data_IF_899183326889
#
_entry.id   IF_899183326889
#
_cell.length_a   1.000
_cell.length_b   1.000
_cell.length_c   1.000
_cell.angle_alpha   90.00
_cell.angle_beta   90.00
_cell.angle_gamma   90.00
#
_symmetry.space_group_name_H-M   'P 1'
#
loop_
_entity.id
_entity.type
_entity.pdbx_description
1 polymer ?
#
# COMPACT_ATOMS: atom_id res chain seq x y z
N UNK A 1 50.71 36.81 78.12
CA UNK A 1 50.92 37.68 76.52
C UNK A 1 49.83 36.43 75.83
N UNK A 2 48.47 36.46 75.69
CA UNK A 2 48.32 37.23 73.79
C UNK A 2 48.73 36.06 73.14
N UNK A 3 47.93 35.03 72.21
CA UNK A 3 46.32 35.41 71.64
C UNK A 3 45.54 34.58 71.19
N UNK A 4 43.91 34.42 71.18
CA UNK A 4 43.10 33.48 70.27
C UNK A 4 43.87 33.63 68.94
N UNK A 5 43.36 32.88 68.33
CA UNK A 5 42.47 32.53 66.85
C UNK A 5 41.92 31.67 66.41
N UNK A 6 40.39 32.39 66.44
CA UNK A 6 39.12 31.77 65.84
C UNK A 6 38.49 31.56 64.49
N UNK A 7 38.22 30.94 64.22
CA UNK A 7 37.55 30.58 62.71
C UNK A 7 38.53 30.21 61.39
N UNK A 8 37.49 29.36 60.40
CA UNK A 8 36.24 29.04 60.08
C UNK A 8 35.90 27.88 59.65
N UNK A 9 34.52 27.38 59.98
CA UNK A 9 33.73 26.44 58.88
C UNK A 9 33.33 26.82 57.64
N UNK A 10 33.81 26.33 56.23
CA UNK A 10 33.42 26.20 55.05
C UNK A 10 32.21 24.76 54.97
N UNK A 11 31.24 24.73 54.78
CA UNK A 11 30.27 24.28 54.55
C UNK A 11 30.49 24.29 53.06
N UNK A 12 30.88 23.55 52.24
CA UNK A 12 30.80 23.30 50.61
C UNK A 12 30.14 22.00 50.30
N UNK A 13 28.62 22.34 49.31
CA UNK A 13 27.58 21.71 49.27
C UNK A 13 28.09 21.32 47.71
N UNK A 14 27.47 20.45 46.92
CA UNK A 14 27.46 19.85 45.53
C UNK A 14 28.65 19.29 45.27
N UNK A 15 28.55 18.33 44.13
CA UNK A 15 27.40 17.39 43.54
C UNK A 15 27.79 16.26 43.19
N UNK A 16 26.91 15.20 43.69
CA UNK A 16 27.03 13.78 43.51
C UNK A 16 26.69 13.84 42.19
N UNK A 17 27.81 13.25 41.41
CA UNK A 17 26.96 13.07 39.72
C UNK A 17 26.93 11.56 40.08
N UNK A 18 26.00 11.46 39.43
CA UNK A 18 24.90 10.36 39.76
C UNK A 18 25.45 10.07 38.37
N UNK A 19 26.58 9.38 37.81
CA UNK A 19 26.41 9.03 36.11
C UNK A 19 25.16 7.71 36.18
N UNK A 20 24.27 8.23 35.22
CA UNK A 20 23.85 7.30 34.74
C UNK A 20 24.35 6.62 33.88
N UNK A 21 23.45 5.49 33.92
CA UNK A 21 24.33 3.99 32.67
C UNK A 21 23.36 4.45 31.41
N UNK A 22 24.32 4.78 31.03
CA UNK A 22 24.14 4.92 29.75
C UNK A 22 23.36 3.79 28.91
N UNK A 23 22.40 4.01 29.05
CA UNK A 23 21.15 2.92 28.31
C UNK A 23 22.13 2.61 26.59
N UNK A 24 23.05 1.76 26.98
CA UNK A 24 23.23 1.69 25.38
C UNK A 24 22.30 0.26 24.60
N UNK A 25 21.46 0.97 24.21
CA UNK A 25 20.56 0.56 23.38
C UNK A 25 20.88 0.41 21.82
N UNK A 26 21.62 0.07 21.73
CA UNK A 26 22.27 -0.93 20.60
C UNK A 26 22.28 -2.22 19.86
N UNK A 27 20.60 -2.63 20.52
CA UNK A 27 19.81 -3.61 19.49
C UNK A 27 18.41 -3.29 19.10
N UNK A 28 19.12 -2.31 18.08
CA UNK A 28 18.03 -1.91 16.74
C UNK A 28 18.13 -2.92 15.74
N UNK A 29 17.42 -3.52 15.25
CA UNK A 29 17.32 -4.03 13.84
C UNK A 29 17.43 -5.99 13.43
N UNK A 30 16.71 -6.53 14.06
CA UNK A 30 16.79 -7.92 13.64
C UNK A 30 15.07 -8.14 13.75
N UNK A 31 14.03 -7.70 13.94
CA UNK A 31 12.74 -7.36 13.36
C UNK A 31 12.05 -6.29 13.52
N UNK A 32 12.68 -4.71 13.15
CA UNK A 32 12.19 -3.89 12.52
C UNK A 32 10.77 -3.45 11.61
N UNK A 33 9.83 -3.67 11.43
CA UNK A 33 8.75 -3.39 10.76
C UNK A 33 8.86 -1.99 10.33
N UNK A 34 8.17 -1.47 9.06
CA UNK A 34 7.66 -0.40 8.39
C UNK A 34 6.98 -0.43 7.43
N UNK A 35 5.95 0.83 7.62
CA UNK A 35 4.68 0.99 6.67
C UNK A 35 5.16 1.79 6.12
N UNK A 36 4.98 2.00 4.29
CA UNK A 36 5.31 2.46 3.47
C UNK A 36 4.32 3.57 2.97
N UNK A 37 4.58 4.42 2.20
CA UNK A 37 2.98 4.93 1.70
C UNK A 37 4.04 6.02 0.89
N UNK A 38 3.17 6.36 -0.93
CA UNK A 38 3.70 7.22 -0.97
C UNK A 38 2.71 8.64 -0.98
N UNK A 39 3.00 10.11 -0.66
CA UNK A 39 2.42 11.12 -0.79
C UNK A 39 1.80 11.50 -2.09
N UNK A 40 1.77 11.29 -3.43
CA UNK A 40 1.52 11.22 -4.55
C UNK A 40 1.13 12.74 -5.23
N UNK A 41 2.29 13.41 -4.62
CA UNK A 41 2.17 14.75 -5.00
C UNK A 41 3.12 15.56 -6.33
N UNK A 42 2.99 16.57 -6.84
CA UNK A 42 3.93 16.59 -7.80
C UNK A 42 5.97 16.35 -7.84
N UNK A 43 5.89 16.64 -6.20
CA UNK A 43 7.43 16.38 -6.05
C UNK A 43 6.78 14.47 -4.78
N UNK A 44 6.63 14.09 -5.56
CA UNK A 44 6.25 12.32 -5.35
C UNK A 44 7.57 11.97 -4.59
N UNK A 45 7.15 11.33 -3.43
CA UNK A 45 7.77 10.50 -2.16
C UNK A 45 7.51 10.00 -1.44
N UNK A 46 8.19 8.52 -1.32
CA UNK A 46 8.22 7.70 -0.15
C UNK A 46 7.90 7.86 1.40
N UNK A 47 7.00 7.91 2.36
CA UNK A 47 7.42 8.06 3.65
C UNK A 47 6.76 6.59 4.11
N UNK A 48 8.20 6.58 5.42
CA UNK A 48 8.30 5.45 6.08
C UNK A 48 7.88 5.54 7.46
N UNK A 49 7.26 4.68 8.19
CA UNK A 49 6.92 5.02 9.22
C UNK A 49 6.81 3.40 10.35
N UNK A 50 7.90 3.77 11.25
CA UNK A 50 8.49 2.25 12.13
C UNK A 50 7.00 2.05 12.51
N UNK A 51 6.69 0.74 12.73
CA UNK A 51 6.34 0.10 13.62
C UNK A 51 6.39 -0.67 14.59
N UNK A 52 6.37 -0.66 15.70
CA UNK A 52 6.77 -1.15 17.37
C UNK A 52 6.50 -2.52 17.23
N UNK A 53 7.75 -2.95 18.47
CA UNK A 53 7.62 -4.39 18.71
C UNK A 53 5.67 -4.90 18.92
N UNK A 54 4.98 -3.85 19.24
CA UNK A 54 3.33 -4.15 19.99
C UNK A 54 2.55 -3.74 18.61
N UNK A 55 3.26 -3.25 17.91
CA UNK A 55 2.47 -3.53 16.07
C UNK A 55 1.67 -2.18 15.90
N UNK A 56 2.35 -1.16 16.70
CA UNK A 56 1.98 -0.02 16.53
C UNK A 56 2.98 1.43 15.93
N UNK A 57 2.20 1.82 15.15
CA UNK A 57 2.91 3.04 14.45
C UNK A 57 3.46 3.85 15.19
N UNK A 58 4.78 4.71 14.53
CA UNK A 58 5.65 5.41 15.80
C UNK A 58 6.09 6.87 14.82
N UNK A 59 5.67 7.57 15.22
CA UNK A 59 5.75 8.72 14.25
C UNK A 59 7.24 9.40 14.22
N UNK A 60 8.33 9.21 15.44
CA UNK A 60 9.17 9.67 15.81
C UNK A 60 10.24 8.03 14.68
N UNK A 61 10.43 8.84 13.92
CA UNK A 61 11.62 8.27 13.33
C UNK A 61 11.36 8.50 11.76
N UNK A 62 9.65 9.11 11.89
CA UNK A 62 9.30 8.36 10.37
C UNK A 62 10.28 9.44 8.99
N UNK A 63 10.07 8.74 7.72
CA UNK A 63 10.93 9.62 6.98
C UNK A 63 10.45 9.86 5.88
N UNK A 64 10.78 10.69 4.88
CA UNK A 64 10.54 11.11 3.38
C UNK A 64 11.41 11.41 2.77
N UNK A 65 11.55 10.22 1.73
CA UNK A 65 12.55 10.01 0.60
C UNK A 65 11.86 10.39 -0.59
N UNK A 66 12.38 11.24 -1.32
CA UNK A 66 11.80 11.80 -2.73
C UNK A 66 11.92 10.53 -4.01
N UNK A 67 11.21 10.42 -4.56
CA UNK A 67 11.24 9.33 -5.81
C UNK A 67 12.32 10.11 -7.07
N UNK A 68 12.19 11.43 -6.70
CA UNK A 68 12.96 11.96 -8.51
C UNK A 68 11.71 12.11 -9.67
N UNK A 69 10.53 11.26 -9.05
CA UNK A 69 9.21 11.45 -9.99
C UNK A 69 8.17 12.34 -9.93
N UNK A 70 7.25 12.58 -10.82
CA UNK A 70 6.17 13.10 -10.15
C UNK A 70 4.80 12.42 -9.94
N UNK A 71 4.06 12.87 -9.09
CA UNK A 71 2.75 12.13 -8.70
C UNK A 71 1.33 12.76 -9.52
N UNK A 72 0.48 12.00 -9.92
CA UNK A 72 -0.82 12.41 -10.50
C UNK A 72 -2.00 12.24 -10.05
N UNK A 73 -3.33 12.69 -10.44
CA UNK A 73 -4.44 12.56 -10.18
C UNK A 73 -5.03 12.13 -11.51
N UNK A 74 -5.74 10.60 -12.20
CA UNK A 74 -7.03 10.53 -13.08
C UNK A 74 -8.11 11.53 -12.73
N UNK A 75 -8.93 11.41 -13.47
CA UNK A 75 -9.79 12.19 -13.58
C UNK A 75 -11.31 11.63 -13.21
N UNK A 76 -12.30 12.57 -12.68
CA UNK A 76 -14.23 11.82 -12.23
C UNK A 76 -14.86 12.16 -13.79
N UNK A 77 -15.76 11.42 -12.99
CA UNK A 77 -16.99 11.59 -14.38
C UNK A 77 -17.19 13.24 -14.65
N UNK A 78 -16.62 13.94 -14.40
CA UNK A 78 -16.84 15.69 -14.72
C UNK A 78 -15.34 16.16 -15.48
N UNK A 79 -14.30 15.52 -14.79
CA UNK A 79 -12.98 15.85 -15.59
C UNK A 79 -12.18 16.76 -14.38
N UNK A 80 -12.51 16.42 -13.38
CA UNK A 80 -12.26 16.68 -12.62
C UNK A 80 -11.19 16.09 -11.86
N UNK A 81 -9.75 16.41 -10.66
CA UNK A 81 -9.07 15.32 -10.35
C UNK A 81 -9.43 14.74 -9.42
N UNK A 82 -9.18 13.66 -9.72
CA UNK A 82 -10.10 11.97 -8.87
C UNK A 82 -9.31 12.19 -7.23
N UNK A 83 -10.31 11.98 -6.72
CA UNK A 83 -10.05 12.37 -4.82
C UNK A 83 -11.29 11.26 -4.55
N UNK A 84 -10.98 10.69 -3.24
CA UNK A 84 -9.90 10.62 -2.21
C UNK A 84 -9.05 9.46 -3.05
N UNK A 85 -9.15 8.76 -4.12
CA UNK A 85 -8.56 7.49 -5.02
C UNK A 85 -7.72 8.44 -6.21
N UNK A 86 -6.58 8.98 -6.25
CA UNK A 86 -6.17 9.34 -7.60
C UNK A 86 -5.71 8.64 -8.81
N UNK A 87 -4.89 7.52 -7.87
CA UNK A 87 -4.70 6.42 -8.83
C UNK A 87 -5.43 4.85 -9.20
N UNK A 88 -7.01 4.40 -8.94
CA UNK A 88 -7.69 3.61 -8.90
C UNK A 88 -7.34 2.66 -9.09
N UNK A 89 -6.41 2.35 -7.68
CA UNK A 89 -5.77 0.79 -8.05
C UNK A 89 -4.59 0.92 -6.65
N UNK A 90 -4.70 -0.77 -6.21
CA UNK A 90 -4.14 -1.10 -5.37
C UNK A 90 -2.28 -1.25 -5.80
N UNK A 91 -1.85 -1.38 -4.51
CA UNK A 91 -0.03 -1.47 -4.40
C UNK A 91 0.56 -0.28 -5.59
N UNK A 92 0.30 0.94 -5.43
CA UNK A 92 1.35 1.74 -6.59
C UNK A 92 2.94 2.33 -5.41
N UNK A 93 3.45 1.37 -4.68
CA UNK A 93 3.92 0.73 -4.05
C UNK A 93 4.70 -0.45 -3.49
N UNK A 94 5.60 -1.31 -3.92
CA UNK A 94 5.76 -2.44 -2.72
C UNK A 94 6.88 -2.59 -2.50
N UNK A 95 7.46 -3.55 -1.77
CA UNK A 95 8.74 -4.16 -1.14
C UNK A 95 9.09 -5.70 -1.95
N UNK A 96 10.10 -5.77 -2.26
CA UNK A 96 10.60 -7.60 -2.41
C UNK A 96 12.25 -7.40 -2.21
N UNK A 97 12.11 -8.12 -0.97
CA UNK A 97 13.58 -8.18 -0.60
C UNK A 97 13.89 -7.23 0.19
N UNK A 98 15.40 -6.43 0.23
CA UNK A 98 15.89 -5.18 0.43
C UNK A 98 15.44 -4.11 -0.43
N UNK A 99 14.75 -3.69 -1.14
CA UNK A 99 14.05 -3.00 -2.50
C UNK A 99 12.67 -2.73 -1.60
N UNK A 100 12.36 -1.14 -2.32
CA UNK A 100 10.89 -0.80 -2.30
C UNK A 100 11.26 -0.09 -3.84
N UNK A 101 9.73 -0.54 -4.39
CA UNK A 101 9.39 0.26 -5.58
C UNK A 101 8.03 1.04 -5.62
N UNK A 102 8.63 2.32 -5.97
CA UNK A 102 7.33 3.33 -6.11
C UNK A 102 6.78 4.12 -7.61
N UNK A 103 5.76 3.57 -8.04
CA UNK A 103 5.52 4.51 -9.31
C UNK A 103 5.12 6.10 -8.93
N UNK A 104 5.53 6.40 -10.21
CA UNK A 104 5.22 8.18 -10.37
C UNK A 104 4.29 8.00 -11.30
N UNK A 105 3.28 8.52 -11.34
CA UNK A 105 2.26 8.34 -11.93
C UNK A 105 2.23 9.32 -13.13
N UNK A 106 2.90 11.03 -12.55
CA UNK A 106 2.57 11.82 -13.07
C UNK A 106 3.69 12.25 -14.31
N UNK A 107 4.72 11.42 -14.43
CA UNK A 107 5.84 11.52 -15.05
C UNK A 107 6.21 10.24 -15.92
N UNK A 108 5.42 9.21 -15.37
CA UNK A 108 5.67 7.87 -16.31
C UNK A 108 7.20 7.27 -15.87
N UNK A 109 7.32 6.93 -14.40
CA UNK A 109 8.29 6.16 -14.27
C UNK A 109 8.39 5.36 -13.18
N UNK A 110 9.18 4.42 -13.23
CA UNK A 110 9.42 3.49 -11.70
C UNK A 110 10.82 4.27 -10.93
N UNK A 111 10.21 4.34 -9.86
CA UNK A 111 11.94 4.13 -8.69
C UNK A 111 11.79 3.32 -7.98
N UNK A 112 13.24 2.82 -8.00
CA UNK A 112 13.55 1.72 -6.70
C UNK A 112 14.59 2.35 -5.64
N UNK A 113 14.25 2.18 -4.41
CA UNK A 113 15.12 2.45 -3.53
C UNK A 113 15.74 0.73 -3.06
N UNK A 114 16.76 1.17 -2.42
CA UNK A 114 17.41 -0.06 -1.39
C UNK A 114 16.91 0.72 0.45
N UNK A 115 16.47 -0.18 0.94
CA UNK A 115 16.28 -0.15 2.22
C UNK A 115 17.17 -0.57 3.49
N UNK A 116 17.35 0.48 4.14
CA UNK A 116 18.83 0.27 5.43
C UNK A 116 18.16 -0.84 6.21
N UNK A 117 19.53 -1.60 6.25
CA UNK A 117 19.24 -2.94 6.84
C UNK A 117 19.18 -2.82 8.70
N UNK A 118 19.29 -1.18 8.94
CA UNK A 118 19.81 -1.27 10.21
C UNK A 118 18.25 -0.09 10.93
N UNK A 119 18.15 0.87 9.75
CA UNK A 119 16.55 2.00 10.15
C UNK A 119 16.24 1.66 8.80
N UNK A 120 15.22 0.76 8.54
CA UNK A 120 14.24 0.54 7.38
C UNK A 120 13.89 2.01 7.18
N UNK A 121 13.34 2.52 7.90
CA UNK A 121 12.86 3.95 7.89
C UNK A 121 13.80 4.89 6.33
N UNK A 122 14.90 4.53 6.55
CA UNK A 122 15.96 5.34 5.77
C UNK A 122 15.74 4.58 4.00
N UNK A 123 15.42 5.20 3.18
CA UNK A 123 15.56 4.72 2.07
C UNK A 123 17.17 5.15 1.40
N UNK A 124 17.62 4.67 0.47
CA UNK A 124 18.66 5.29 -0.52
C UNK A 124 18.13 5.09 -1.95
N UNK A 125 17.39 6.19 -3.21
CA UNK A 125 17.22 5.91 -4.12
C UNK A 125 18.64 5.14 -5.03
N UNK A 126 17.82 4.07 -5.52
CA UNK A 126 19.00 3.18 -6.01
C UNK A 126 19.31 3.21 -8.27
N UNK A 127 20.32 3.89 -8.42
CA UNK A 127 20.13 4.74 -10.27
C UNK A 127 19.31 5.61 -9.98
N UNK A 128 18.12 6.02 -11.24
CA UNK A 128 17.67 6.72 -11.61
C UNK A 128 16.32 6.30 -12.14
N UNK A 129 14.78 7.36 -11.62
CA UNK A 129 13.58 6.48 -12.31
C UNK A 129 13.96 6.09 -13.54
N UNK A 130 13.15 5.37 -13.69
CA UNK A 130 13.09 4.46 -15.08
C UNK A 130 12.07 4.68 -15.62
N UNK A 131 11.97 5.35 -17.37
CA UNK A 131 10.70 5.48 -17.57
C UNK A 131 10.34 4.25 -18.08
N UNK A 132 8.74 4.17 -18.41
CA UNK A 132 7.49 3.12 -18.51
C UNK A 132 7.24 3.71 -20.20
N UNK A 133 7.03 2.27 -21.05
CA UNK A 133 6.52 3.10 -22.29
C UNK A 133 5.00 2.68 -22.46
N UNK A 134 4.25 2.59 -21.12
CA UNK A 134 3.00 3.03 -20.74
C UNK A 134 2.58 4.55 -20.27
N UNK A 135 1.71 4.52 -20.08
CA UNK A 135 1.20 6.19 -19.80
C UNK A 135 0.21 5.95 -18.35
N UNK A 136 0.94 7.00 -17.56
CA UNK A 136 0.06 7.10 -15.84
C UNK A 136 -0.05 5.60 -15.42
N UNK A 137 1.39 5.38 -14.77
CA UNK A 137 2.02 3.76 -13.97
C UNK A 137 0.75 4.03 -12.65
N UNK A 138 0.01 3.13 -12.45
CA UNK A 138 -0.72 3.12 -11.01
C UNK A 138 -0.16 2.01 -10.34
N UNK A 139 -0.19 0.95 -10.52
CA UNK A 139 0.35 -0.37 -9.88
C UNK A 139 1.71 -0.74 -10.06
N UNK A 140 2.52 -1.67 -9.02
CA UNK A 140 3.62 -2.07 -9.01
C UNK A 140 4.08 -3.28 -8.61
N UNK A 141 4.15 -4.42 -8.85
CA UNK A 141 4.35 -5.66 -8.44
C UNK A 141 5.83 -6.25 -8.33
N UNK A 142 6.68 -6.35 -7.98
CA UNK A 142 7.88 -7.24 -7.80
C UNK A 142 8.33 -8.75 -6.91
N UNK A 143 9.25 -9.24 -7.99
CA UNK A 143 9.25 -10.39 -7.46
C UNK A 143 10.90 -10.47 -7.18
N UNK A 144 11.26 -10.75 -5.60
CA UNK A 144 12.89 -10.43 -5.30
C UNK A 144 13.20 -12.55 -5.80
N UNK A 145 13.15 -13.29 -6.43
CA UNK A 145 13.04 -14.74 -6.65
C UNK A 145 13.56 -14.14 -7.94
N UNK A 146 12.94 -13.50 -8.61
CA UNK A 146 13.41 -13.56 -9.87
C UNK A 146 13.48 -12.42 -10.85
N UNK A 147 14.19 -11.45 -9.15
CA UNK A 147 14.36 -10.00 -9.97
C UNK A 147 13.98 -9.52 -10.62
N UNK A 148 12.80 -9.16 -10.51
CA UNK A 148 11.82 -8.96 -11.54
C UNK A 148 11.05 -7.53 -10.80
N UNK A 149 10.37 -6.66 -11.82
CA UNK A 149 9.50 -5.57 -11.00
C UNK A 149 8.77 -5.51 -12.62
N UNK A 150 7.71 -5.34 -12.41
CA UNK A 150 6.25 -5.21 -13.42
C UNK A 150 5.67 -4.24 -13.16
N UNK A 151 4.72 -3.12 -14.02
CA UNK A 151 4.33 -2.18 -13.71
C UNK A 151 3.27 -2.11 -14.51
N UNK A 152 2.05 -1.83 -13.73
CA UNK A 152 0.78 -1.29 -15.10
C UNK A 152 0.32 -0.29 -15.07
N UNK A 153 -0.08 0.04 -16.02
CA UNK A 153 -0.48 1.63 -16.64
C UNK A 153 -1.57 1.76 -16.93
N UNK A 154 -2.54 2.79 -17.30
CA UNK A 154 -4.12 2.96 -17.60
C UNK A 154 -4.38 3.84 -18.38
N UNK A 155 -3.21 5.05 -18.27
CA UNK A 155 -3.81 6.33 -19.25
C UNK A 155 -3.91 5.64 -20.93
N UNK A 156 -3.45 6.97 -21.96
CA UNK A 156 -3.98 6.67 -23.02
C UNK A 156 -2.99 5.70 -24.07
N UNK A 157 -1.93 4.90 -22.98
CA UNK A 157 -1.22 3.64 -23.27
C UNK A 157 -1.35 2.98 -22.11
N UNK A 158 -2.25 2.11 -22.14
CA UNK A 158 -2.56 1.20 -20.53
C UNK A 158 -1.65 -0.31 -21.29
N UNK A 159 -1.33 -0.65 -20.35
CA UNK A 159 -0.71 -2.16 -20.37
C UNK A 159 0.20 -2.24 -19.06
N UNK A 160 0.87 -3.23 -19.74
CA UNK A 160 2.35 -3.95 -18.72
C UNK A 160 3.50 -4.16 -18.95
N UNK A 161 4.19 -3.15 -18.44
CA UNK A 161 6.26 -3.44 -18.74
C UNK A 161 6.82 -3.74 -17.34
N UNK A 162 7.48 -4.52 -17.59
CA UNK A 162 8.60 -5.11 -16.74
C UNK A 162 9.99 -4.79 -16.53
N UNK A 163 11.00 -4.55 -15.75
CA UNK A 163 11.93 -4.75 -15.63
C UNK A 163 12.72 -5.48 -14.56
N UNK A 164 14.25 -5.72 -15.02
CA UNK A 164 14.99 -6.72 -14.22
C UNK A 164 15.23 -5.53 -13.40
N UNK A 165 15.69 -5.82 -12.05
CA UNK A 165 16.32 -5.19 -10.78
C UNK A 165 17.76 -5.60 -10.60
N UNK A 166 18.48 -5.16 -10.03
CA UNK A 166 19.94 -5.56 -9.20
C UNK A 166 20.31 -4.66 -8.33
N UNK A 167 21.35 -4.48 -7.33
CA UNK A 167 22.14 -3.93 -6.17
C UNK A 167 22.57 -2.46 -7.27
N UNK A 168 22.73 -2.38 -8.59
CA UNK A 168 22.68 -1.27 -9.17
C UNK A 168 21.51 -0.37 -10.15
N UNK A 169 20.42 -0.85 -9.51
CA UNK A 169 19.04 -0.72 -10.00
C UNK A 169 18.05 -1.08 -10.78
N UNK A 170 17.30 -0.63 -11.49
CA UNK A 170 16.38 -0.95 -12.40
C UNK A 170 17.11 -0.97 -14.02
N UNK A 171 17.13 -2.11 -14.57
CA UNK A 171 17.01 -2.08 -15.97
C UNK A 171 15.75 -1.02 -16.80
N UNK A 172 16.45 -1.05 -18.35
CA UNK A 172 15.21 -0.55 -18.68
C UNK A 172 14.04 -1.00 -18.70
N UNK A 173 12.75 -0.55 -19.53
CA UNK A 173 11.59 -1.56 -19.28
C UNK A 173 11.54 -2.44 -20.44
N UNK A 174 10.68 -3.67 -20.36
CA UNK A 174 11.02 -4.39 -21.62
C UNK A 174 9.12 -3.76 -22.41
N UNK A 175 9.12 -4.29 -23.68
CA UNK A 175 8.01 -3.39 -24.59
C UNK A 175 6.21 -3.80 -23.36
N UNK A 176 5.74 -2.63 -24.24
CA UNK A 176 4.47 -2.87 -23.51
C UNK A 176 4.09 -4.48 -24.05
N UNK A 177 3.22 -4.71 -22.78
CA UNK A 177 2.08 -5.68 -23.05
C UNK A 177 0.71 -4.98 -23.32
N UNK A 178 -0.24 -4.52 -24.24
CA UNK A 178 -1.32 -3.09 -24.13
C UNK A 178 -2.04 -3.59 -23.85
N UNK A 179 -3.03 -3.14 -23.21
CA UNK A 179 -4.99 -3.50 -22.53
C UNK A 179 -5.36 -2.14 -23.64
N UNK A 180 -6.31 -2.45 -24.39
CA UNK A 180 -7.49 -1.53 -25.29
C UNK A 180 -8.69 -0.83 -24.56
N UNK A 181 -8.09 -0.17 -23.57
CA UNK A 181 -8.93 0.25 -23.20
C UNK A 181 -9.64 1.52 -23.08
N UNK A 182 -8.99 2.49 -24.74
CA UNK A 182 -9.64 3.69 -25.30
C UNK A 182 -9.48 4.82 -23.65
N UNK A 183 -8.63 4.57 -23.18
CA UNK A 183 -8.27 6.07 -22.28
C UNK A 183 -7.58 6.65 -22.62
N UNK A 184 -7.89 8.17 -22.05
CA UNK A 184 -7.01 9.43 -22.01
C UNK A 184 -5.75 9.29 -20.74
N UNK A 185 -5.09 10.31 -21.08
CA UNK A 185 -3.65 10.44 -20.47
C UNK A 185 -4.31 12.23 -19.51
N UNK A 186 -4.20 12.41 -18.18
CA UNK A 186 -4.98 11.60 -17.01
C UNK A 186 -6.13 10.64 -17.80
N UNK A 187 -6.23 9.28 -17.44
CA UNK A 187 -7.41 8.33 -17.28
C UNK A 187 -8.14 8.68 -16.38
N UNK A 188 -9.25 8.45 -16.88
CA UNK A 188 -11.19 8.55 -16.17
C UNK A 188 -11.66 7.23 -15.56
N UNK A 189 -11.76 7.74 -14.16
CA UNK A 189 -11.76 6.30 -13.49
C UNK A 189 -13.40 6.37 -12.58
N UNK A 190 -13.56 5.78 -12.05
CA UNK A 190 -12.51 4.39 -11.62
C UNK A 190 -12.82 3.76 -12.83
N UNK A 191 -13.96 2.79 -12.65
CA UNK A 191 -14.34 2.73 -14.05
C UNK A 191 -13.38 1.92 -15.30
N UNK A 192 -13.50 0.74 -15.92
CA UNK A 192 -12.43 0.81 -17.25
C UNK A 192 -10.91 1.30 -16.81
N UNK A 193 -10.24 0.91 -15.97
CA UNK A 193 -9.09 1.49 -15.76
C UNK A 193 -7.93 -0.17 -15.14
N UNK A 194 -6.74 0.17 -14.92
CA UNK A 194 -6.25 -1.19 -14.81
C UNK A 194 -6.01 -1.19 -13.13
N UNK A 195 -5.95 -2.12 -12.36
CA UNK A 195 -6.74 -2.48 -11.04
C UNK A 195 -5.14 -2.43 -9.96
N UNK A 196 -4.60 -3.63 -10.76
CA UNK A 196 -3.38 -3.99 -9.90
C UNK A 196 -3.03 -4.93 -10.73
N UNK A 197 -1.10 -4.87 -10.67
CA UNK A 197 -0.17 -6.37 -11.00
C UNK A 197 0.17 -6.67 -9.61
N UNK A 198 0.03 -7.80 -10.00
CA UNK A 198 0.97 -9.12 -8.95
C UNK A 198 1.08 -10.07 -9.03
N UNK A 199 2.35 -10.68 -8.79
CA UNK A 199 2.95 -12.14 -9.24
C UNK A 199 1.83 -12.99 -8.47
N UNK A 200 1.82 -14.30 -8.96
CA UNK A 200 1.36 -15.41 -7.75
C UNK A 200 2.56 -15.76 -7.02
N UNK A 201 1.75 -16.43 -6.31
CA UNK A 201 2.69 -17.06 -5.38
C UNK A 201 4.38 -17.76 -5.45
N UNK A 202 3.91 -18.70 -6.50
CA UNK A 202 5.44 -19.47 -6.83
C UNK A 202 6.13 -18.21 -7.39
N UNK A 203 5.71 -17.29 -7.84
CA UNK A 203 6.61 -16.17 -8.61
C UNK A 203 6.88 -16.60 -10.32
N UNK A 204 5.55 -17.67 -11.14
CA UNK A 204 5.71 -18.24 -12.24
C UNK A 204 4.54 -17.51 -12.95
N UNK A 205 3.59 -17.14 -12.55
CA UNK A 205 2.35 -16.25 -13.34
C UNK A 205 2.15 -14.57 -12.44
N UNK A 206 1.85 -13.62 -13.61
CA UNK A 206 2.25 -12.15 -13.25
C UNK A 206 0.27 -12.17 -13.50
N UNK A 207 -0.10 -11.87 -12.57
CA UNK A 207 -1.54 -11.19 -12.88
C UNK A 207 -1.40 -9.93 -12.95
N UNK A 208 -2.65 -9.66 -13.70
CA UNK A 208 -3.42 -8.06 -13.75
C UNK A 208 -4.94 -7.92 -13.64
N UNK A 209 -5.28 -7.36 -13.11
CA UNK A 209 -6.88 -7.10 -12.80
C UNK A 209 -7.20 -5.75 -13.40
N UNK A 210 -8.32 -6.13 -14.47
CA UNK A 210 -8.80 -4.49 -14.90
C UNK A 210 -9.95 -4.46 -14.52
N UNK A 211 -10.61 -3.01 -14.37
CA UNK A 211 -12.15 -3.06 -14.10
C UNK A 211 -12.56 -3.10 -15.28
N UNK A 212 -13.90 -3.75 -15.16
CA UNK A 212 -14.53 -3.42 -16.58
C UNK A 212 -15.67 -1.87 -16.23
N UNK A 213 -16.44 -1.66 -16.94
CA UNK A 213 -17.56 0.07 -16.83
C UNK A 213 -18.85 -0.68 -17.41
N UNK A 214 -19.63 -1.66 -16.54
CA UNK A 214 -20.86 -2.01 -17.01
C UNK A 214 -21.96 -1.50 -17.96
N UNK A 215 -21.51 0.48 -17.37
CA UNK A 215 -23.23 1.10 -18.14
C UNK A 215 -22.21 1.22 -19.91
N UNK A 216 -20.94 1.18 -19.75
CA UNK A 216 -20.23 1.14 -21.31
C UNK A 216 -20.42 -0.40 -21.93
N UNK A 217 -20.96 -1.47 -21.53
CA UNK A 217 -20.43 -2.61 -21.66
C UNK A 217 -19.63 -3.18 -21.80
N UNK A 218 -18.59 -2.87 -21.09
CA UNK A 218 -17.32 -3.12 -21.67
C UNK A 218 -16.87 -4.16 -19.51
N UNK A 219 -16.52 -6.02 -19.85
CA UNK A 219 -15.79 -6.22 -18.94
C UNK A 219 -14.93 -6.43 -18.22
N UNK A 220 -14.69 -6.19 -17.05
CA UNK A 220 -13.05 -6.56 -16.21
C UNK A 220 -13.10 -7.89 -16.48
N UNK A 221 -11.26 -7.90 -16.55
CA UNK A 221 -10.79 -9.12 -16.97
C UNK A 221 -9.73 -9.42 -16.13
N UNK A 222 -8.77 -10.54 -16.00
CA UNK A 222 -7.94 -11.04 -15.49
C UNK A 222 -6.76 -11.55 -16.68
N UNK A 223 -5.49 -10.68 -16.65
CA UNK A 223 -4.75 -10.60 -17.78
C UNK A 223 -3.94 -11.52 -18.26
N UNK A 224 -3.69 -12.53 -17.44
CA UNK A 224 -2.77 -13.41 -17.74
C UNK A 224 -3.28 -14.59 -18.00
N UNK A 225 -4.47 -14.59 -18.49
CA UNK A 225 -5.21 -16.07 -19.24
C UNK A 225 -6.95 -15.13 -20.25
N UNK A 226 -6.41 -13.58 -19.96
CA UNK A 226 -7.83 -12.72 -20.72
C UNK A 226 -9.17 -13.11 -20.69
N UNK A 227 -9.10 -13.51 -19.55
CA UNK A 227 -10.61 -14.42 -18.92
C UNK A 227 -11.90 -13.44 -18.34
N UNK A 228 -12.83 -13.43 -18.65
CA UNK A 228 -13.76 -12.30 -17.31
C UNK A 228 -14.40 -13.70 -16.82
N UNK A 229 -14.11 -13.38 -15.20
CA UNK A 229 -14.82 -14.54 -14.69
C UNK A 229 -16.25 -14.44 -14.39
N UNK A 230 -17.09 -15.05 -15.00
CA UNK A 230 -18.47 -15.27 -14.61
C UNK A 230 -18.84 -14.21 -13.22
N UNK A 231 -19.96 -13.14 -13.14
CA UNK A 231 -20.64 -12.59 -12.04
C UNK A 231 -19.57 -12.02 -11.56
N UNK A 232 -18.47 -11.13 -11.83
CA UNK A 232 -17.42 -10.63 -12.05
C UNK A 232 -17.82 -9.19 -12.84
N UNK A 233 -17.17 -7.81 -12.03
CA UNK A 233 -17.74 -7.06 -12.82
C UNK A 233 -16.74 -5.65 -12.94
N UNK A 234 -16.34 -5.12 -11.90
CA UNK A 234 -15.69 -4.32 -11.42
C UNK A 234 -14.54 -4.56 -10.51
N UNK A 235 -13.69 -5.39 -11.08
CA UNK A 235 -12.13 -6.38 -10.11
C UNK A 235 -11.03 -5.08 -9.83
N UNK A 236 -11.18 -4.97 -8.78
CA UNK A 236 -10.32 -4.10 -7.86
C UNK A 236 -8.64 -4.63 -7.20
N UNK A 237 -8.55 -4.22 -6.33
CA UNK A 237 -7.59 -5.24 -5.23
C UNK A 237 -7.94 -6.70 -5.40
N UNK A 238 -6.70 -7.30 -5.03
CA UNK A 238 -6.26 -8.87 -5.39
C UNK A 238 -4.97 -8.94 -4.91
N UNK A 239 -5.33 -10.42 -4.19
CA UNK A 239 -4.02 -11.37 -3.34
C UNK A 239 -4.26 -12.70 -3.44
N UNK A 240 -3.23 -12.99 -3.45
CA UNK A 240 -2.95 -14.59 -3.46
C UNK A 240 -3.47 -15.37 -2.04
N UNK A 241 -4.18 -16.09 -1.97
CA UNK A 241 -4.81 -16.79 -1.22
C UNK A 241 -3.75 -17.90 -0.33
N UNK A 242 -2.84 -17.34 0.82
CA UNK A 242 -2.31 -18.19 1.65
C UNK A 242 -2.68 -19.62 1.11
N UNK A 243 -1.87 -20.48 1.08
CA UNK A 243 -1.71 -22.02 1.05
C UNK A 243 -2.47 -22.45 -0.03
N UNK A 244 -3.23 -21.90 -0.75
CA UNK A 244 -3.74 -22.11 -1.80
C UNK A 244 -3.38 -21.57 -3.59
N UNK A 245 -4.11 -22.30 -4.47
CA UNK A 245 -3.67 -21.01 -6.12
C UNK A 245 -4.99 -19.75 -6.35
N UNK A 246 -5.77 -20.15 -5.07
CA UNK A 246 -6.70 -19.15 -5.56
C UNK A 246 -6.49 -17.74 -5.03
N UNK A 247 -7.90 -16.84 -5.49
CA UNK A 247 -7.26 -15.44 -5.48
C UNK A 247 -8.56 -15.01 -4.94
N UNK A 248 -8.13 -14.20 -4.19
CA UNK A 248 -9.13 -13.52 -3.38
C UNK A 248 -8.73 -11.96 -4.00
N UNK A 249 -10.25 -11.40 -4.74
CA UNK A 249 -10.49 -10.42 -5.73
C UNK A 249 -11.40 -9.15 -4.72
N UNK A 250 -11.49 -8.11 -4.55
CA UNK A 250 -12.49 -7.58 -4.53
C UNK A 250 -13.27 -7.08 -5.92
N UNK A 251 -14.56 -6.74 -5.99
CA UNK A 251 -15.19 -5.88 -6.84
C UNK A 251 -16.30 -5.01 -6.63
N UNK A 252 -15.67 -4.10 -7.15
CA UNK A 252 -16.83 -2.58 -6.16
C UNK A 252 -18.01 -2.59 -6.93
N UNK A 253 -18.73 -3.51 -7.60
CA UNK A 253 -19.93 -3.45 -7.80
C UNK A 253 -20.55 -3.97 -6.53
N UNK A 254 -20.56 -5.05 -5.98
CA UNK A 254 -21.17 -6.12 -5.64
C UNK A 254 -20.02 -6.63 -3.59
N UNK A 255 -18.45 -6.57 -3.86
CA UNK A 255 -18.16 -6.52 -2.36
C UNK A 255 -16.68 -7.44 -3.14
N UNK A 256 -16.63 -8.64 -2.89
CA UNK A 256 -15.73 -9.22 -3.40
C UNK A 256 -15.55 -10.92 -3.26
N UNK A 257 -15.39 -11.48 -4.20
CA UNK A 257 -15.23 -12.93 -5.18
C UNK A 257 -13.65 -13.92 -4.23
N UNK A 258 -14.11 -15.03 -4.30
CA UNK A 258 -12.74 -15.73 -4.70
C UNK A 258 -12.55 -16.63 -5.77
N UNK A 259 -11.72 -16.47 -6.36
CA UNK A 259 -11.25 -16.96 -8.14
C UNK A 259 -10.62 -18.32 -7.99
N UNK A 260 -10.82 -19.50 -8.12
CA UNK A 260 -10.23 -20.59 -8.65
C UNK A 260 -9.68 -20.30 -9.66
N UNK A 261 -8.06 -20.24 -9.84
CA UNK A 261 -7.22 -20.35 -11.02
C UNK A 261 -6.78 -21.38 -11.41
N UNK A 262 -7.04 -21.76 -12.92
CA UNK A 262 -6.31 -23.10 -13.71
C UNK A 262 -5.43 -22.25 -14.65
N UNK A 263 -4.42 -22.56 -14.03
CA UNK A 263 -2.98 -21.87 -14.59
C UNK A 263 -2.61 -22.98 -15.81
N UNK A 264 -2.93 -23.70 -15.78
CA UNK A 264 -2.63 -25.03 -16.59
C UNK A 264 -3.79 -25.36 -18.44
N UNK A 265 -4.97 -24.72 -18.02
CA UNK A 265 -6.32 -24.71 -18.63
C UNK A 265 -6.61 -22.74 -18.77
N UNK A 266 -5.55 -21.87 -18.15
CA UNK A 266 -5.12 -20.85 -18.56
C UNK A 266 -6.73 -20.06 -17.94
N UNK A 267 -7.03 -20.10 -17.31
CA UNK A 267 -8.74 -19.58 -16.75
C UNK A 267 -8.72 -19.22 -15.42
N UNK A 268 -9.83 -18.47 -14.86
CA UNK A 268 -10.04 -18.46 -13.38
C UNK A 268 -11.74 -17.86 -13.58
N UNK A 269 -12.27 -18.75 -12.44
CA UNK A 269 -13.62 -19.16 -12.48
C UNK A 269 -14.00 -18.54 -10.64
N UNK A 270 -15.45 -18.08 -10.35
CA UNK A 270 -15.28 -17.21 -9.35
C UNK A 270 -16.39 -19.08 -8.54
N UNK A 271 -15.46 -18.70 -7.44
CA UNK A 271 -15.65 -20.11 -6.56
C UNK A 271 -16.65 -19.53 -5.37
N UNK A 272 -16.68 -18.36 -5.17
CA UNK A 272 -17.44 -17.93 -3.96
C UNK A 272 -17.61 -16.69 -4.38
N UNK A 273 -18.85 -15.63 -3.55
CA UNK A 273 -19.10 -14.25 -3.60
C UNK A 273 -19.40 -13.91 -2.27
N UNK A 274 -19.07 -12.78 -1.94
CA UNK A 274 -19.96 -12.18 -0.81
C UNK A 274 -20.20 -10.28 -1.13
N UNK A 275 -21.31 -10.19 -0.81
CA UNK A 275 -21.97 -9.11 -0.75
C UNK A 275 -21.94 -8.45 -0.06
N UNK A 276 -21.56 -7.17 -0.18
CA UNK A 276 -20.99 -5.91 1.31
C UNK A 276 -22.12 -5.48 1.37
N UNK A 277 -23.02 -5.06 1.89
CA UNK A 277 -24.34 -4.06 2.16
C UNK A 277 -23.74 -3.26 2.27
N UNK A 278 -24.53 -1.62 1.87
CA UNK A 278 -24.35 -0.48 1.94
C UNK A 278 -23.45 -0.12 1.80
N UNK A 279 -22.00 -0.76 1.08
CA UNK A 279 -21.25 -0.13 0.02
C UNK A 279 -21.25 1.07 -0.79
N UNK A 280 -19.79 2.21 -0.93
CA UNK A 280 -19.84 2.84 -1.83
C UNK A 280 -19.04 2.25 -2.74
N UNK A 281 -17.75 1.97 -3.01
CA UNK A 281 -17.00 1.04 -3.53
C UNK A 281 -15.98 0.26 -2.65
N UNK A 282 -16.02 -0.87 -2.38
CA UNK A 282 -15.21 -1.73 -1.73
C UNK A 282 -14.27 -1.96 -2.51
N UNK A 283 -12.80 -1.79 -2.79
CA UNK A 283 -12.03 -1.82 -3.45
C UNK A 283 -10.46 -2.16 -3.12
N UNK A 284 -10.36 -2.00 -1.95
CA UNK A 284 -8.49 -2.56 -1.45
C UNK A 284 -8.89 -3.80 -0.74
N UNK A 285 -8.08 -5.20 -0.78
CA UNK A 285 -7.76 -5.67 0.12
C UNK A 285 -6.00 -6.49 0.81
N UNK A 286 -6.55 -6.98 1.67
CA UNK A 286 -5.15 -7.69 2.82
C UNK A 286 -5.63 -9.16 3.06
N UNK A 287 -4.72 -9.86 3.52
CA UNK A 287 -5.29 -11.23 4.40
C UNK A 287 -4.61 -11.36 5.44
N UNK A 288 -5.00 -11.06 6.22
CA UNK A 288 -4.39 -10.96 7.92
C UNK A 288 -3.97 -12.59 8.10
N UNK A 289 -2.35 -12.31 8.54
CA UNK A 289 -1.77 -13.70 8.58
C UNK A 289 -1.99 -14.42 9.89
N UNK A 290 -2.96 -13.71 10.93
CA UNK A 290 -3.26 -14.43 12.45
C UNK A 290 -5.07 -14.99 11.96
N UNK A 291 -5.51 -14.34 11.63
CA UNK A 291 -7.08 -14.80 11.64
C UNK A 291 -7.33 -15.77 10.41
N UNK A 292 -6.29 -15.51 9.21
CA UNK A 292 -6.43 -16.34 7.91
C UNK A 292 -7.51 -16.12 6.98
N UNK A 293 -8.03 -14.57 7.23
CA UNK A 293 -9.06 -14.17 6.52
C UNK A 293 -8.53 -12.51 5.77
N UNK A 294 -9.66 -12.31 5.08
CA UNK A 294 -9.31 -11.19 4.14
C UNK A 294 -9.86 -9.93 4.85
N UNK A 295 -9.25 -8.93 4.88
CA UNK A 295 -10.16 -7.94 5.31
C UNK A 295 -10.14 -6.58 3.79
N UNK A 296 -11.18 -5.69 3.96
CA UNK A 296 -11.51 -5.49 2.82
C UNK A 296 -11.53 -3.67 3.03
N UNK A 297 -11.79 -2.65 2.45
CA UNK A 297 -11.79 -1.06 2.99
C UNK A 297 -12.70 -0.79 1.18
N UNK A 298 -13.47 0.56 1.71
CA UNK A 298 -14.09 0.75 1.22
C UNK A 298 -13.93 2.54 1.45
N UNK A 299 -14.02 3.26 -0.11
CA UNK A 299 -13.20 4.95 -0.39
C UNK A 299 -14.54 6.04 0.27
N UNK A 300 -15.52 5.28 0.31
CA UNK A 300 -16.80 6.13 0.71
C UNK A 300 -17.50 5.54 2.26
N UNK A 301 -17.29 4.87 3.01
CA UNK A 301 -17.34 3.86 4.39
C UNK A 301 -16.23 3.82 4.90
N UNK A 302 -16.17 4.52 6.40
CA UNK A 302 -14.96 4.02 6.79
C UNK A 302 -15.51 2.58 8.00
N UNK A 303 -14.92 1.47 7.24
CA UNK A 303 -14.95 0.41 7.85
C UNK A 303 -13.73 -0.32 7.28
N UNK A 304 -13.29 -1.66 8.31
CA UNK A 304 -13.26 -2.19 7.80
C UNK A 304 -14.39 -3.54 7.92
N UNK A 305 -14.61 -4.88 6.34
CA UNK A 305 -15.14 -5.64 6.18
C UNK A 305 -14.15 -6.97 6.20
N UNK A 306 -15.07 -7.91 7.27
CA UNK A 306 -13.64 -9.15 7.52
C UNK A 306 -14.44 -9.77 6.26
N UNK A 307 -13.82 -11.11 5.77
CA UNK A 307 -14.65 -11.93 4.79
C UNK A 307 -13.65 -13.30 4.86
N UNK A 308 -14.43 -14.60 4.85
CA UNK A 308 -13.86 -15.38 4.52
C UNK A 308 -12.97 -16.04 3.00
N UNK A 309 -11.65 -16.02 3.29
CA UNK A 309 -10.82 -16.82 2.31
C UNK A 309 -11.22 -17.65 1.43
N UNK A 310 -12.29 -18.45 2.08
CA UNK A 310 -12.92 -19.71 1.25
C UNK A 310 -13.89 -19.33 -0.28
N UNK A 311 -14.88 -18.47 0.25
CA UNK A 311 -15.67 -18.33 -0.42
C UNK A 311 -16.13 -16.35 -0.95
N UNK A 312 -15.78 -16.03 0.11
CA UNK A 312 -15.98 -14.37 0.42
C UNK A 312 -17.04 -13.94 1.36
N UNK A 313 -17.62 -14.93 2.30
CA UNK A 313 -18.52 -14.56 2.95
C UNK A 313 -18.09 -13.61 4.46
N UNK A 314 -19.13 -12.69 4.24
CA UNK A 314 -18.69 -11.90 5.48
C UNK A 314 -18.98 -12.78 7.02
N UNK A 315 -17.78 -12.08 7.90
CA UNK A 315 -17.48 -13.16 8.71
C UNK A 315 -17.79 -11.84 10.11
N UNK A 316 -17.68 -10.49 9.64
CA UNK A 316 -17.36 -9.38 10.80
C UNK A 316 -17.47 -8.41 9.93
N UNK A 317 -17.25 -6.81 10.74
CA UNK A 317 -17.25 -5.71 10.30
C UNK A 317 -16.51 -4.87 11.83
N UNK A 318 -15.85 -4.15 11.55
CA UNK A 318 -14.56 -2.92 12.45
C UNK A 318 -15.60 -1.70 11.68
N UNK A 319 -16.63 -0.83 12.58
CA UNK A 319 -16.92 0.57 12.31
C UNK A 319 -15.46 1.39 13.11
N UNK A 320 -14.89 2.13 12.16
CA UNK A 320 -14.03 3.65 12.67
C UNK A 320 -14.31 4.57 12.17
N UNK A 321 -16.42 4.86 11.94
CA UNK A 321 -17.25 6.36 11.58
C UNK A 321 -16.78 7.04 12.91
N UNK A 322 -16.60 6.73 14.23
CA UNK A 322 -15.78 7.39 15.24
C UNK A 322 -14.10 8.41 15.38
N UNK A 323 -13.47 7.84 14.22
CA UNK A 323 -12.15 8.41 13.78
C UNK A 323 -12.69 9.75 13.10
N UNK A 324 -13.58 10.05 12.57
CA UNK A 324 -13.96 10.82 11.51
C UNK A 324 -13.18 10.83 9.88
N UNK A 325 -12.74 9.60 9.69
CA UNK A 325 -12.05 9.47 8.18
C UNK A 325 -12.87 9.25 6.78
N UNK A 326 -13.45 9.76 6.45
CA UNK A 326 -14.43 9.99 5.12
C UNK A 326 -14.49 8.28 4.32
N UNK A 327 -13.31 7.45 4.82
CA UNK A 327 -13.39 6.35 4.19
C UNK A 327 -11.61 5.92 3.66
N UNK A 328 -11.70 4.38 3.67
CA UNK A 328 -10.15 3.79 3.39
C UNK A 328 -10.20 3.53 1.98
N UNK A 329 -8.79 4.27 1.84
CA UNK A 329 -7.82 2.63 0.79
C UNK A 329 -6.75 2.10 1.12
N UNK A 330 -6.15 1.80 0.22
CA UNK A 330 -5.28 0.60 0.59
C UNK A 330 -4.38 0.13 1.85
N UNK A 331 -4.40 -1.41 1.97
CA UNK A 331 -4.09 -2.02 3.83
C UNK A 331 -3.66 -2.77 3.90
N UNK A 332 -2.51 -2.97 4.88
CA UNK A 332 -1.52 -4.14 5.18
C UNK A 332 -2.00 -4.90 6.07
N UNK A 333 -1.36 -6.33 6.33
CA UNK A 333 -1.63 -6.87 7.18
C UNK A 333 -0.06 -7.32 7.73
N UNK A 334 0.05 -7.83 9.55
CA UNK A 334 1.16 -8.41 9.93
C UNK A 334 0.82 -8.67 11.35
N UNK A 335 1.03 -9.65 11.96
CA UNK A 335 0.93 -10.57 13.13
C UNK A 335 -1.13 -10.14 13.30
N UNK A 336 -1.46 -9.82 13.92
CA UNK A 336 -2.64 -9.21 14.39
C UNK A 336 -3.15 -8.36 14.10
N UNK A 337 -2.31 -7.67 13.18
CA UNK A 337 -2.91 -6.43 13.28
C UNK A 337 -3.19 -5.76 11.70
N UNK A 338 -3.92 -4.74 11.25
CA UNK A 338 -4.56 -4.78 10.10
C UNK A 338 -4.05 -2.85 10.00
N UNK A 339 -3.44 -2.58 9.14
CA UNK A 339 -3.39 -0.84 8.96
C UNK A 339 -3.99 -0.26 7.62
N UNK A 340 -4.77 0.46 7.78
CA UNK A 340 -5.21 1.17 6.77
C UNK A 340 -5.53 2.64 6.23
N UNK A 341 -4.92 2.91 4.90
CA UNK A 341 -4.65 4.34 4.96
C UNK A 341 -6.15 5.13 4.73
N UNK A 342 -6.71 6.44 5.26
CA UNK A 342 -7.12 6.97 4.86
C UNK A 342 -6.33 8.16 4.36
N UNK A 343 -6.93 8.73 3.45
CA UNK A 343 -6.00 9.62 2.18
C UNK A 343 -6.44 10.79 3.18
N UNK A 344 -8.03 11.44 3.38
CA UNK A 344 -8.75 12.01 3.87
C UNK A 344 -9.46 12.67 2.67
N UNK A 345 -9.59 14.15 2.65
CA UNK A 345 -10.24 14.62 1.38
C UNK A 345 -10.12 16.13 1.55
N UNK A 346 -8.79 16.67 1.99
CA UNK A 346 -8.58 18.10 1.89
C UNK A 346 -9.16 18.92 2.93
N UNK A 347 -9.87 18.59 3.98
CA UNK A 347 -10.44 18.99 4.88
C UNK A 347 -10.33 17.91 6.49
N UNK A 348 -10.51 16.86 6.07
CA UNK A 348 -10.11 15.43 6.93
C UNK A 348 -8.66 15.62 6.53
N UNK A 349 -7.85 15.22 7.55
CA UNK A 349 -6.23 14.93 7.68
C UNK A 349 -6.14 13.17 7.21
N UNK A 350 -4.82 12.95 6.33
CA UNK A 350 -4.83 11.99 6.09
C UNK A 350 -4.30 11.26 6.81
N UNK A 351 -4.43 9.67 7.38
CA UNK A 351 -4.10 8.87 8.11
C UNK A 351 -4.27 7.63 8.36
N UNK A 352 -3.43 7.05 9.27
CA UNK A 352 -3.41 5.17 9.19
C UNK A 352 -4.14 4.51 10.17
N UNK A 353 -5.21 3.90 10.28
CA UNK A 353 -6.14 3.42 11.42
C UNK A 353 -5.52 2.06 11.65
N UNK A 354 -4.62 1.95 12.84
CA UNK A 354 -4.59 0.39 13.25
C UNK A 354 -5.71 -0.74 13.63
N UNK A 355 -5.93 -1.38 13.41
CA UNK A 355 -6.64 -2.36 13.67
C UNK A 355 -5.91 -3.79 14.43
N UNK A 356 -7.16 -4.54 15.60
CA UNK A 356 -6.24 -5.47 15.80
C UNK A 356 -7.35 -6.37 15.67
N UNK A 357 -6.90 -7.09 14.25
CA UNK A 357 -8.06 -7.94 13.61
C UNK A 357 -8.38 -9.28 14.43
N UNK A 358 -7.91 -9.47 15.99
CA UNK A 358 -8.75 -10.37 16.52
C UNK A 358 -9.37 -9.56 17.36
N UNK A 359 -9.67 -8.94 18.20
CA UNK A 359 -10.27 -8.07 19.04
C UNK A 359 -11.73 -6.96 18.61
N UNK A 360 -11.15 -6.87 17.29
CA UNK A 360 -11.96 -5.86 15.97
C UNK A 360 -12.31 -4.98 16.29
N UNK A 361 -10.97 -4.44 17.22
CA UNK A 361 -10.72 -2.79 17.26
C UNK A 361 -9.91 -1.95 16.69
N UNK A 362 -10.22 -0.71 16.94
CA UNK A 362 -9.23 0.89 16.67
C UNK A 362 -8.11 0.50 17.33
N UNK A 363 -6.83 0.50 17.31
CA UNK A 363 -5.75 0.48 18.50
C UNK A 363 -5.26 1.68 18.71
N UNK A 364 -4.95 2.37 17.50
CA UNK A 364 -4.48 3.39 16.33
C UNK A 364 -5.21 4.29 15.69
N UNK A 365 -4.42 5.26 16.15
CA UNK A 365 -5.01 6.08 14.96
C UNK A 365 -4.20 7.16 14.24
N UNK A 366 -2.99 7.24 13.22
CA UNK A 366 -1.78 8.09 13.16
C UNK A 366 -2.66 9.28 12.21
N UNK A 367 -2.70 10.53 12.53
CA UNK A 367 -2.50 11.95 11.36
C UNK A 367 -0.90 11.73 10.42
N UNK A 368 -1.14 11.91 9.54
CA UNK A 368 0.12 11.80 8.73
C UNK A 368 0.08 13.26 8.06
N UNK A 369 -0.29 14.58 8.18
CA UNK A 369 0.07 15.61 7.97
C UNK A 369 1.38 15.80 7.85
N UNK A 370 1.87 15.67 9.32
CA UNK A 370 3.22 16.82 9.70
C UNK A 370 4.23 15.36 8.81
N UNK A 371 4.04 14.45 8.26
CA UNK A 371 5.01 13.71 7.28
C UNK A 371 4.63 14.19 5.57
N UNK A 372 3.80 15.06 5.26
CA UNK A 372 3.79 15.68 4.40
C UNK A 372 2.74 14.48 3.34
N UNK A 373 2.19 13.72 4.14
CA UNK A 373 1.28 12.92 3.52
C UNK A 373 -0.23 13.49 3.44
N UNK A 374 -1.12 13.74 2.41
CA UNK A 374 -2.39 14.26 2.26
C UNK A 374 -3.27 13.80 1.67
N UNK A 375 -4.31 14.15 0.72
CA UNK A 375 -5.67 13.88 0.00
C UNK A 375 -5.30 13.23 -1.58
N UNK A 376 -3.74 13.01 -1.82
CA UNK A 376 -3.46 12.21 -2.72
C UNK A 376 -2.87 11.21 -2.50
N UNK A 377 -2.41 11.21 -1.52
CA UNK A 377 -0.96 9.69 -0.92
C UNK A 377 -2.49 8.75 -0.97
N UNK A 378 -1.10 7.45 -2.06
CA UNK A 378 -1.89 6.01 -2.72
C UNK A 378 -0.94 5.05 -2.06
N UNK A 379 -0.85 4.08 -1.75
CA UNK A 379 -0.23 2.81 -1.79
C UNK A 379 -0.24 2.33 0.10
N UNK A 380 0.12 1.00 0.31
CA UNK A 380 0.50 0.68 1.34
C UNK A 380 1.35 -0.51 1.63
N UNK A 381 2.60 -0.19 1.32
CA UNK A 381 3.27 -1.51 1.66
C UNK A 381 3.71 -1.74 2.91
N UNK A 382 4.38 -2.79 3.25
CA UNK A 382 4.91 -3.21 4.73
C UNK A 382 6.25 -4.19 4.55
N UNK A 383 7.24 -3.64 5.07
CA UNK A 383 8.28 -4.34 5.49
C UNK A 383 8.75 -5.52 6.73
N UNK A 384 7.86 -6.69 6.63
CA UNK A 384 7.86 -7.62 7.32
C UNK A 384 8.29 -8.40 8.20
#
# INVERSE_FOLDING_TARGET
MHASALLLLSLGQVASVLARPATNNKSCAKNARVVYTINNEKENAVVAIRVGADGMLQAAGASKTATGGAGANGVDDKGQPAAPDPLFSQSALTVAGKNLFAVNAGSNTLTMFAIDATDPTKLTMVGKPVAIPGEFPVTVAASNKNKLACVGTTGAKAGVSCASFSAQGLAAMDALRPFDLGQTTPPKGPTNTVSQVFFARDGKTLFTTVKGDPPAKKNGFLASFSSSPQGTAVLFGSTTIPGSKDLFVTDASFGAAVLSVDAAGGNATVKGKGTVDGQKATCWVTINPTTKTAFVTDVGTNRLVEMSTQDAKILGQVDLSANGDPGLIDLQAAGKFVYALSPGNGTTQAAITVVDATTKKQVQHMQLQAMGVGKNSMGLALLK
#
